data_IF_438312094272
#
_entry.id   IF_438312094272
#
_cell.length_a   1.000
_cell.length_b   1.000
_cell.length_c   1.000
_cell.angle_alpha   90.00
_cell.angle_beta   90.00
_cell.angle_gamma   90.00
#
_symmetry.space_group_name_H-M   'P 1'
#
loop_
_entity.id
_entity.type
_entity.pdbx_description
1 polymer ?
#
# COMPACT_ATOMS: atom_id res chain seq x y z
N UNK A 1 8.94 -22.56 -4.05
CA UNK A 1 9.89 -22.12 -5.28
C UNK A 1 11.45 -22.91 -5.56
N UNK A 2 11.31 -23.74 -6.24
CA UNK A 2 12.09 -24.54 -6.82
C UNK A 2 13.64 -24.04 -8.04
N UNK A 3 13.29 -22.65 -8.23
CA UNK A 3 14.58 -22.42 -8.93
C UNK A 3 15.02 -20.87 -8.15
N UNK A 4 16.20 -20.75 -8.51
CA UNK A 4 16.98 -19.61 -7.36
C UNK A 4 16.43 -18.40 -7.66
N UNK A 5 15.45 -18.16 -8.49
CA UNK A 5 14.74 -17.01 -8.43
C UNK A 5 14.27 -16.13 -7.41
N UNK A 6 13.68 -14.86 -7.55
CA UNK A 6 13.08 -14.34 -6.82
C UNK A 6 11.87 -13.58 -6.63
N UNK A 7 11.06 -14.15 -5.62
CA UNK A 7 9.44 -13.82 -5.94
C UNK A 7 9.28 -12.50 -5.76
N UNK A 8 8.85 -12.04 -6.96
CA UNK A 8 7.77 -10.36 -6.76
C UNK A 8 6.42 -10.99 -7.57
N UNK A 9 5.42 -9.85 -6.88
CA UNK A 9 4.10 -10.17 -6.86
C UNK A 9 3.26 -8.80 -7.09
N UNK A 10 2.70 -8.26 -8.06
CA UNK A 10 1.91 -7.15 -8.53
C UNK A 10 0.45 -7.59 -7.66
N UNK A 11 0.36 -6.68 -6.38
CA UNK A 11 -0.80 -6.74 -6.11
C UNK A 11 -2.13 -5.70 -6.18
N UNK A 12 -1.98 -4.88 -7.33
CA UNK A 12 -2.04 -3.84 -7.53
C UNK A 12 -3.81 -3.93 -7.28
N UNK A 13 -4.28 -4.92 -8.10
CA UNK A 13 -5.71 -5.58 -8.33
C UNK A 13 -6.44 -5.86 -6.98
N UNK A 14 -5.17 -6.38 -6.39
CA UNK A 14 -6.09 -7.18 -5.27
C UNK A 14 -6.72 -6.62 -3.47
N UNK A 15 -6.28 -5.33 -3.53
CA UNK A 15 -6.64 -4.50 -2.69
C UNK A 15 -5.41 -4.42 -1.78
N UNK A 16 -4.64 -3.54 -0.95
CA UNK A 16 -3.05 -3.98 -0.22
C UNK A 16 -3.54 -4.44 1.03
N UNK A 17 -4.52 -4.15 1.47
CA UNK A 17 -4.68 -4.48 3.41
C UNK A 17 -5.64 -6.46 3.16
N UNK A 18 -6.09 -6.79 1.80
CA UNK A 18 -6.51 -8.25 1.88
C UNK A 18 -5.66 -8.81 2.14
N UNK A 19 -4.54 -9.00 2.46
CA UNK A 19 -3.55 -10.27 2.12
C UNK A 19 -2.29 -9.74 2.28
N UNK A 20 -1.25 -10.57 3.55
CA UNK A 20 -0.18 -10.08 3.62
C UNK A 20 1.11 -10.87 2.98
N UNK A 21 1.05 -10.55 1.54
CA UNK A 21 1.77 -11.49 0.77
C UNK A 21 3.41 -11.63 0.91
N UNK A 22 3.82 -10.87 1.57
CA UNK A 22 5.06 -11.02 2.38
C UNK A 22 5.47 -12.31 2.83
N UNK A 23 4.28 -12.58 3.64
CA UNK A 23 4.01 -13.77 4.26
C UNK A 23 3.69 -15.05 4.10
N UNK A 24 3.37 -14.87 2.92
CA UNK A 24 2.90 -16.03 1.49
C UNK A 24 4.22 -16.55 0.52
N UNK A 25 5.05 -16.43 1.48
CA UNK A 25 7.07 -16.32 0.45
C UNK A 25 7.11 -15.66 -1.06
N UNK A 26 6.21 -14.52 -0.86
CA UNK A 26 7.42 -13.52 -1.97
C UNK A 26 8.63 -12.72 -1.24
N UNK A 27 8.97 -12.46 -1.86
CA UNK A 27 10.19 -11.50 -1.42
C UNK A 27 10.08 -9.60 -1.86
N UNK A 28 9.48 -9.59 -2.74
CA UNK A 28 8.86 -8.43 -3.38
C UNK A 28 6.97 -8.26 -3.68
N UNK A 29 6.56 -7.32 -3.27
CA UNK A 29 5.09 -6.83 -3.43
C UNK A 29 5.26 -5.38 -3.91
N UNK A 30 4.53 -5.61 -5.39
CA UNK A 30 4.60 -4.20 -5.56
C UNK A 30 2.97 -3.95 -5.91
N UNK A 31 2.56 -2.84 -5.83
CA UNK A 31 1.08 -1.77 -5.95
C UNK A 31 1.15 -0.92 -6.96
N UNK A 32 0.48 -0.44 -7.78
CA UNK A 32 0.14 1.14 -8.28
C UNK A 32 -0.65 2.02 -7.05
N UNK A 33 0.45 2.67 -6.26
CA UNK A 33 0.11 3.71 -5.65
C UNK A 33 -0.94 4.67 -6.41
N UNK A 34 -1.25 5.16 -7.75
CA UNK A 34 -1.97 5.56 -8.40
C UNK A 34 -3.43 5.10 -8.10
N UNK A 35 -3.72 3.66 -7.79
CA UNK A 35 -5.17 3.47 -7.88
C UNK A 35 -5.90 3.32 -6.42
N UNK A 36 -6.11 1.89 -6.15
CA UNK A 36 -6.44 1.64 -4.76
C UNK A 36 -5.80 2.68 -3.32
N UNK A 37 -4.68 2.78 -3.32
CA UNK A 37 -3.52 3.32 -2.31
C UNK A 37 -4.01 5.01 -1.98
N UNK A 38 -4.19 5.94 -3.55
CA UNK A 38 -4.63 6.89 -3.65
C UNK A 38 -5.65 7.15 -3.63
N UNK A 39 -6.66 6.31 -4.35
CA UNK A 39 -7.92 6.17 -4.74
C UNK A 39 -8.22 8.14 -5.14
N UNK A 40 -7.81 9.34 -5.07
CA UNK A 40 -8.02 10.40 -5.82
C UNK A 40 -7.45 10.76 -7.38
N UNK A 41 -6.77 10.19 -7.63
CA UNK A 41 -6.66 9.98 -9.09
C UNK A 41 -5.37 11.29 -9.78
N UNK A 42 -4.98 11.98 -8.55
CA UNK A 42 -4.37 13.22 -8.28
C UNK A 42 -2.93 12.61 -8.39
N UNK A 43 -1.95 11.89 -7.85
CA UNK A 43 -0.60 11.31 -7.88
C UNK A 43 -0.50 10.19 -8.67
N UNK A 44 0.55 9.84 -9.32
CA UNK A 44 1.10 8.79 -10.10
C UNK A 44 2.13 8.21 -9.20
N UNK A 45 2.24 7.09 -9.02
CA UNK A 45 3.11 6.89 -7.90
C UNK A 45 2.93 4.59 -8.30
N UNK A 46 3.84 4.12 -7.40
CA UNK A 46 4.16 2.49 -7.16
C UNK A 46 4.59 2.91 -5.57
N UNK A 47 4.24 1.44 -5.20
CA UNK A 47 4.71 1.13 -3.89
C UNK A 47 5.28 0.09 -3.78
N UNK A 48 6.38 -0.05 -3.32
CA UNK A 48 7.38 -1.21 -2.91
C UNK A 48 7.34 -1.91 -1.51
N UNK A 49 7.17 -2.92 -1.37
CA UNK A 49 7.26 -4.07 0.05
C UNK A 49 8.49 -5.09 -0.61
N UNK A 50 9.08 -5.31 0.54
CA UNK A 50 10.32 -6.12 0.69
C UNK A 50 10.68 -6.93 1.93
N UNK A 51 10.75 -8.43 1.91
CA UNK A 51 11.25 -9.00 2.80
C UNK A 51 12.57 -8.33 3.29
N UNK A 52 13.45 -8.78 2.40
CA UNK A 52 14.77 -8.01 2.73
C UNK A 52 15.46 -7.09 2.46
N UNK A 53 15.60 -5.85 3.32
CA UNK A 53 15.96 -4.58 2.67
C UNK A 53 17.42 -4.96 2.65
N UNK A 54 18.25 -5.68 2.99
CA UNK A 54 19.79 -5.90 2.26
C UNK A 54 19.71 -6.04 1.39
N UNK A 55 18.93 -6.83 -0.32
CA UNK A 55 19.25 -7.24 -1.36
C UNK A 55 19.73 -5.85 -2.46
N UNK A 56 20.22 -6.30 -3.19
CA UNK A 56 20.72 -5.06 -4.17
C UNK A 56 19.49 -4.47 -4.93
N UNK A 57 18.27 -5.16 -4.96
CA UNK A 57 17.24 -4.70 -5.49
C UNK A 57 16.74 -3.56 -5.05
N UNK A 58 16.65 -3.76 -3.70
CA UNK A 58 15.66 -2.44 -2.53
C UNK A 58 16.73 -1.93 -2.52
N UNK A 59 18.22 -1.71 -2.56
CA UNK A 59 19.10 -0.71 -2.38
C UNK A 59 19.20 0.02 -3.49
N UNK A 60 18.52 -0.26 -4.92
CA UNK A 60 18.98 0.18 -6.00
C UNK A 60 17.15 1.24 -6.31
N UNK A 61 15.91 0.80 -5.27
CA UNK A 61 14.97 1.61 -5.56
C UNK A 61 14.74 3.01 -5.24
N UNK A 62 14.47 3.79 -5.81
CA UNK A 62 14.32 5.49 -5.57
C UNK A 62 13.11 5.67 -5.05
N UNK A 63 12.91 6.57 -4.34
CA UNK A 63 11.86 7.21 -3.54
C UNK A 63 11.09 8.21 -4.12
N UNK A 64 10.11 8.60 -3.64
CA UNK A 64 9.02 9.44 -4.80
C UNK A 64 9.27 10.96 -3.67
N UNK A 65 9.44 12.12 -4.47
CA UNK A 65 9.58 13.48 -3.74
C UNK A 65 8.27 13.69 -2.92
N UNK A 66 8.29 14.28 -1.60
CA UNK A 66 7.98 14.52 -0.73
C UNK A 66 6.00 15.04 -0.76
N UNK A 67 5.85 15.52 -2.12
CA UNK A 67 4.47 16.32 -2.09
C UNK A 67 3.89 14.76 -2.34
N UNK A 68 4.60 14.15 -3.16
CA UNK A 68 3.59 13.17 -3.73
C UNK A 68 3.64 11.58 -2.41
N UNK A 69 4.57 11.67 -1.86
CA UNK A 69 4.85 11.06 -0.65
C UNK A 69 3.09 11.37 0.40
N UNK A 70 2.89 12.58 0.34
CA UNK A 70 1.85 13.47 1.45
C UNK A 70 0.48 12.98 0.67
N UNK A 71 0.36 13.04 -0.64
CA UNK A 71 -0.52 12.49 -0.91
C UNK A 71 -1.33 11.37 -1.23
N UNK A 72 -0.45 10.13 -1.34
CA UNK A 72 -0.41 8.68 -1.13
C UNK A 72 -0.80 8.51 0.50
N UNK A 73 0.19 9.49 1.57
CA UNK A 73 -0.57 9.11 3.31
C UNK A 73 -1.91 10.13 2.97
N UNK A 74 -2.20 11.00 2.42
CA UNK A 74 -3.62 11.43 2.83
C UNK A 74 -4.68 10.86 1.88
N UNK A 75 -4.19 9.69 0.81
CA UNK A 75 -5.17 9.17 0.04
C UNK A 75 -5.35 7.61 0.84
N UNK A 76 -4.58 7.13 1.44
CA UNK A 76 -5.03 6.20 2.15
C UNK A 76 -5.55 6.40 3.80
N UNK A 77 -6.07 7.14 3.92
CA UNK A 77 -6.69 7.68 5.03
C UNK A 77 -8.42 7.13 5.07
N UNK A 78 -8.85 7.34 4.01
CA UNK A 78 -10.54 6.70 3.83
C UNK A 78 -9.79 5.04 3.00
N UNK A 79 -9.12 4.42 2.91
CA UNK A 79 -8.39 3.26 2.44
C UNK A 79 -9.31 1.99 2.22
N UNK A 80 -9.64 1.94 3.73
CA UNK A 80 -10.29 1.08 4.17
C UNK A 80 -11.86 0.98 3.75
N UNK A 81 -12.67 1.82 3.72
CA UNK A 81 -13.56 2.39 3.14
C UNK A 81 -13.92 2.74 1.78
N UNK A 82 -13.14 2.77 0.81
CA UNK A 82 -12.84 2.73 -0.46
C UNK A 82 -13.05 1.50 -1.07
N UNK A 83 -12.40 0.64 -0.33
CA UNK A 83 -12.25 -0.70 -0.89
C UNK A 83 -13.30 -1.76 -0.10
N UNK A 84 -14.32 -1.28 0.64
CA UNK A 84 -15.58 -1.80 1.16
C UNK A 84 -15.63 -2.38 2.27
N UNK A 85 -13.82 -2.30 2.96
CA UNK A 85 -13.46 -3.07 4.44
C UNK A 85 -14.63 -2.98 5.64
N UNK A 86 -15.12 -1.87 5.94
CA UNK A 86 -15.41 -0.99 6.76
C UNK A 86 -16.68 0.20 5.65
N UNK A 87 -17.53 -0.10 7.04
CA UNK A 87 -18.88 0.81 6.53
C UNK A 87 -19.17 2.57 6.69
N UNK A 88 -19.07 3.19 6.38
CA UNK A 88 -19.22 4.43 6.68
C UNK A 88 -19.22 5.46 8.15
N UNK A 89 -20.54 4.15 8.97
CA UNK A 89 -20.66 4.22 9.96
C UNK A 89 -19.45 4.57 11.09
N UNK A 90 -18.60 3.11 10.74
CA UNK A 90 -17.53 3.23 11.66
C UNK A 90 -16.58 3.91 11.60
N UNK A 91 -16.47 4.71 10.21
CA UNK A 91 -15.50 5.77 10.15
C UNK A 91 -16.20 6.98 10.81
N UNK A 92 -17.26 7.33 11.08
CA UNK A 92 -17.75 8.18 11.70
C UNK A 92 -18.01 8.08 13.21
N UNK A 93 -17.46 6.96 14.06
CA UNK A 93 -17.42 7.00 15.14
C UNK A 93 -15.84 6.65 16.10
N UNK A 94 -14.96 6.67 14.79
CA UNK A 94 -14.03 6.69 14.69
C UNK A 94 -13.24 7.96 15.18
N UNK A 95 -13.81 9.00 14.21
CA UNK A 95 -13.86 10.46 13.92
C UNK A 95 -14.32 10.99 15.21
N UNK A 96 -14.91 10.69 15.44
CA UNK A 96 -15.83 10.86 16.53
C UNK A 96 -15.21 11.06 18.05
N UNK A 97 -14.62 9.92 17.91
CA UNK A 97 -13.63 9.34 19.06
C UNK A 97 -12.09 10.01 19.04
N UNK A 98 -11.69 10.43 18.11
CA UNK A 98 -10.51 11.20 18.03
C UNK A 98 -11.36 12.64 17.68
N UNK A 99 -12.11 13.27 18.06
CA UNK A 99 -12.48 14.53 18.07
C UNK A 99 -12.21 14.80 19.63
N UNK A 100 -13.21 13.94 20.43
CA UNK A 100 -13.85 13.62 21.90
C UNK A 100 -11.96 13.49 22.64
N UNK A 101 -11.00 13.09 22.23
CA UNK A 101 -10.20 12.86 22.55
C UNK A 101 -9.08 14.68 23.10
#
# INVERSE_FOLDING_TARGET
>A
MRVGAVPAVDRTAAKPVLTRRLELAADFVMHLGTKPINGHTDVVAGVLSCRDKTSAVWQAVGIIGPLKDWLLMRGMRPLRLSIGIEEAGDLIADLKQALMA
#
